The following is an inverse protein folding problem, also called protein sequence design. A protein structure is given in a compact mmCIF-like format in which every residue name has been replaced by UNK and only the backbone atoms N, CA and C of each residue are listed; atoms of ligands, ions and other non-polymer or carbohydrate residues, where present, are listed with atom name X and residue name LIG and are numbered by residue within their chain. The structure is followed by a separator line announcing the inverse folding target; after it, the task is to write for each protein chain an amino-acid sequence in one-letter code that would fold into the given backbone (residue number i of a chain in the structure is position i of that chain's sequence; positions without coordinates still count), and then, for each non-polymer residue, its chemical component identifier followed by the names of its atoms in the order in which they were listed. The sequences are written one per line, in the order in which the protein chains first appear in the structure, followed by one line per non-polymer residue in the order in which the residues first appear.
data_IF_187214153342
#
_entry.id   IF_187214153342
#
_cell.length_a   1.000
_cell.length_b   1.000
_cell.length_c   1.000
_cell.angle_alpha   90.00
_cell.angle_beta   90.00
_cell.angle_gamma   90.00
#
_symmetry.space_group_name_H-M   'P 1'
#
loop_
_entity.id
_entity.type
_entity.pdbx_description
1 polymer ?
#
# COMPACT_ATOMS: atom_id res chain seq x y z
N UNK A 1 9.51 -12.37 43.34
CA UNK A 1 9.57 -11.63 41.87
C UNK A 1 8.46 -12.81 40.95
N UNK A 2 6.85 -13.02 41.22
CA UNK A 2 6.12 -13.42 40.03
C UNK A 2 6.79 -12.71 38.66
N UNK A 3 7.25 -13.68 37.87
CA UNK A 3 7.50 -12.96 36.39
C UNK A 3 5.79 -13.35 35.78
N UNK A 4 4.95 -12.24 36.20
CA UNK A 4 3.81 -12.48 35.22
C UNK A 4 4.21 -12.59 33.49
N UNK A 5 4.00 -13.85 33.48
CA UNK A 5 4.41 -14.25 32.25
C UNK A 5 3.72 -13.33 31.22
N UNK A 6 4.13 -12.16 30.26
CA UNK A 6 3.03 -11.74 29.39
C UNK A 6 2.68 -12.83 28.43
N UNK A 7 1.18 -12.53 28.66
CA UNK A 7 0.51 -13.08 27.66
C UNK A 7 0.80 -12.38 26.32
N UNK A 8 0.77 -12.94 25.33
CA UNK A 8 0.71 -12.19 23.85
C UNK A 8 -0.72 -11.78 23.32
N UNK A 9 -1.63 -12.29 23.93
CA UNK A 9 -2.75 -12.07 23.77
C UNK A 9 -3.47 -11.34 24.98
N UNK A 10 -3.99 -9.80 25.03
CA UNK A 10 -4.16 -9.26 26.21
C UNK A 10 -5.51 -9.53 26.24
N UNK A 11 -6.33 -9.74 27.34
CA UNK A 11 -7.85 -9.50 27.50
C UNK A 11 -8.84 -8.86 26.87
N UNK A 12 -9.45 -10.00 25.92
CA UNK A 12 -10.34 -9.79 25.23
C UNK A 12 -11.54 -9.58 25.74
N UNK A 13 -11.81 -10.21 26.55
CA UNK A 13 -13.22 -9.91 27.16
C UNK A 13 -13.18 -8.82 27.97
N UNK A 14 -12.26 -7.79 28.44
CA UNK A 14 -12.53 -6.61 29.35
C UNK A 14 -12.54 -5.64 28.19
N UNK A 15 -12.05 -5.18 26.95
CA UNK A 15 -11.90 -4.72 26.12
C UNK A 15 -13.33 -4.56 25.50
N UNK A 16 -13.54 -6.18 25.18
CA UNK A 16 -15.31 -6.35 24.39
C UNK A 16 -16.20 -5.71 26.06
N UNK A 17 -16.29 -6.12 27.10
CA UNK A 17 -16.88 -4.87 28.01
C UNK A 17 -16.91 -3.53 28.29
N UNK A 18 -16.02 -2.95 28.17
CA UNK A 18 -15.78 -1.46 27.76
C UNK A 18 -16.60 -0.88 26.18
N UNK A 19 -16.31 -1.47 25.47
CA UNK A 19 -17.13 -1.67 24.57
C UNK A 19 -18.16 -1.44 24.23
N UNK A 20 -18.92 -2.51 25.07
CA UNK A 20 -20.23 -2.83 25.42
C UNK A 20 -20.65 -2.11 26.06
N UNK A 21 -20.30 -0.94 26.83
CA UNK A 21 -20.52 -0.13 27.69
C UNK A 21 -20.52 1.03 26.88
N UNK A 22 -19.77 1.39 25.79
CA UNK A 22 -19.65 2.22 24.90
C UNK A 22 -21.26 2.21 23.23
N UNK A 23 -21.89 1.16 23.45
CA UNK A 23 -23.24 0.63 22.89
C UNK A 23 -22.23 0.04 21.65
N UNK A 24 -20.78 -0.01 21.25
CA UNK A 24 -20.43 -0.74 19.97
C UNK A 24 -20.08 -2.39 20.34
N UNK A 25 -20.06 -2.79 19.55
CA UNK A 25 -19.53 -4.12 20.03
C UNK A 25 -20.40 -5.70 19.11
N UNK A 26 -19.46 -6.42 19.60
CA UNK A 26 -20.30 -7.84 19.21
C UNK A 26 -20.85 -8.47 20.47
N UNK A 27 -21.36 -9.45 20.17
CA UNK A 27 -22.47 -10.24 21.26
C UNK A 27 -21.06 -11.15 22.44
N UNK A 28 -21.51 -11.18 23.47
CA UNK A 28 -20.69 -12.16 24.25
C UNK A 28 -20.68 -13.03 23.71
N UNK A 29 -21.36 -13.92 23.19
CA UNK A 29 -20.75 -14.95 22.52
C UNK A 29 -19.76 -14.93 21.63
N UNK A 30 -20.62 -14.47 20.38
CA UNK A 30 -19.15 -13.87 19.64
C UNK A 30 -17.91 -13.67 19.71
N UNK A 31 -17.49 -12.47 21.08
CA UNK A 31 -16.59 -12.44 21.64
C UNK A 31 -15.57 -13.39 22.22
N UNK A 32 -16.55 -14.33 23.20
CA UNK A 32 -16.13 -15.31 23.36
C UNK A 32 -15.16 -16.56 22.87
N UNK A 33 -15.46 -16.75 21.16
CA UNK A 33 -15.24 -17.30 20.51
C UNK A 33 -14.31 -16.55 19.66
N UNK A 34 -14.30 -15.88 19.39
CA UNK A 34 -12.86 -14.96 19.03
C UNK A 34 -12.02 -14.68 19.80
N UNK A 35 -12.10 -14.86 21.43
CA UNK A 35 -11.10 -14.77 21.96
C UNK A 35 -10.54 -16.17 22.30
N UNK A 36 -11.26 -17.60 22.06
CA UNK A 36 -10.82 -18.56 21.95
C UNK A 36 -9.75 -19.21 20.57
N UNK A 37 -10.47 -18.25 19.23
CA UNK A 37 -9.79 -18.13 18.29
C UNK A 37 -8.58 -17.46 18.02
N UNK A 38 -7.96 -16.62 18.90
CA UNK A 38 -7.19 -15.65 18.88
C UNK A 38 -5.88 -16.59 20.03
N UNK A 39 -6.11 -17.14 20.92
CA UNK A 39 -5.63 -17.85 21.95
C UNK A 39 -4.89 -19.20 21.06
N UNK A 40 -6.24 -19.87 20.01
CA UNK A 40 -5.63 -20.98 19.07
C UNK A 40 -4.35 -20.61 18.48
N UNK A 41 -4.14 -18.81 17.47
CA UNK A 41 -3.55 -18.54 16.87
C UNK A 41 -2.35 -18.31 17.37
N UNK A 42 -2.44 -17.71 18.49
CA UNK A 42 -0.64 -17.42 19.42
C UNK A 42 -0.44 -18.82 20.24
N UNK A 43 -1.07 -19.59 20.03
CA UNK A 43 -0.66 -21.01 20.41
C UNK A 43 -0.02 -21.98 18.91
N UNK A 44 -0.21 -21.42 17.96
CA UNK A 44 0.15 -21.86 16.72
C UNK A 44 1.69 -21.51 15.77
N UNK A 45 1.34 -19.92 16.07
CA UNK A 45 2.48 -19.44 15.65
C UNK A 45 3.25 -18.48 16.69
N UNK A 46 4.64 -18.14 16.06
CA UNK A 46 5.55 -17.79 17.22
C UNK A 46 5.27 -16.25 17.19
N UNK A 47 4.16 -15.79 17.92
CA UNK A 47 3.67 -14.71 18.25
C UNK A 47 4.13 -13.75 19.43
N UNK A 48 4.73 -12.67 18.88
CA UNK A 48 5.21 -11.71 20.93
C UNK A 48 3.76 -10.60 21.03
N UNK A 49 3.37 -10.46 20.23
CA UNK A 49 1.62 -9.55 20.51
C UNK A 49 0.67 -9.99 19.94
N UNK A 50 -0.64 -10.13 20.20
CA UNK A 50 -1.43 -10.15 19.24
C UNK A 50 -2.80 -9.24 19.78
N UNK A 51 -3.25 -8.25 18.90
CA UNK A 51 -4.54 -7.59 19.37
C UNK A 51 -5.99 -8.13 18.58
N UNK A 52 -7.27 -7.99 18.78
CA UNK A 52 -8.25 -7.76 18.12
C UNK A 52 -8.08 -7.06 17.12
N UNK A 53 -8.04 -6.40 16.04
CA UNK A 53 -8.25 -5.39 15.39
C UNK A 53 -9.52 -4.92 14.95
N UNK A 54 -10.36 -6.66 14.54
CA UNK A 54 -12.05 -5.80 14.22
C UNK A 54 -12.78 -6.73 13.46
N UNK A 55 -13.72 -6.10 12.91
CA UNK A 55 -14.10 -7.54 11.65
C UNK A 55 -14.80 -6.19 10.92
N UNK A 56 -14.49 -7.12 9.25
CA UNK A 56 -15.23 -6.41 8.34
C UNK A 56 -15.97 -7.26 7.72
N UNK A 57 -17.43 -6.61 7.41
CA UNK A 57 -18.51 -6.99 6.55
C UNK A 57 -17.83 -6.99 5.27
N UNK A 58 -18.45 -8.66 4.63
CA UNK A 58 -18.45 -9.16 3.44
C UNK A 58 -19.93 -9.56 3.05
N UNK A 59 -19.97 -9.47 1.60
CA UNK A 59 -21.54 -10.26 1.42
C UNK A 59 -21.81 -11.24 1.53
N UNK A 60 -21.05 -12.22 1.36
CA UNK A 60 -20.85 -13.61 1.57
C UNK A 60 -20.76 -14.10 3.35
N UNK A 61 -19.39 -13.58 3.22
CA UNK A 61 -18.83 -14.14 5.11
C UNK A 61 -18.18 -12.63 5.11
N UNK A 62 -17.72 -12.58 6.29
CA UNK A 62 -17.34 -11.60 7.13
C UNK A 62 -15.99 -11.90 7.18
N UNK A 63 -15.12 -10.98 7.41
CA UNK A 63 -13.51 -11.03 8.09
C UNK A 63 -13.29 -10.89 9.79
N UNK A 64 -13.00 -11.70 10.83
CA UNK A 64 -12.22 -11.13 11.86
C UNK A 64 -10.64 -11.00 11.62
N UNK A 65 -10.20 -10.09 12.06
CA UNK A 65 -8.84 -9.56 11.68
C UNK A 65 -8.20 -9.54 13.28
N UNK A 66 -7.18 -10.12 13.28
CA UNK A 66 -5.59 -10.33 14.09
C UNK A 66 -4.68 -9.50 14.06
N UNK A 67 -4.26 -8.18 14.52
CA UNK A 67 -3.03 -7.84 14.31
C UNK A 67 -2.10 -8.71 15.26
N UNK A 68 -0.70 -9.14 14.40
CA UNK A 68 -0.01 -9.75 15.02
C UNK A 68 1.63 -9.21 14.70
N UNK A 69 2.17 -9.09 16.16
CA UNK A 69 3.90 -8.85 15.88
C UNK A 69 4.42 -10.27 16.17
N UNK A 70 5.70 -10.98 15.14
CA UNK A 70 6.34 -12.08 15.59
C UNK A 70 7.28 -12.02 16.45
N UNK A 71 7.85 -12.65 17.06
CA UNK A 71 8.94 -12.90 17.76
C UNK A 71 10.51 -12.23 16.79
N UNK A 72 11.18 -11.65 17.39
CA UNK A 72 11.94 -11.47 16.67
C UNK A 72 13.12 -12.55 15.93
N UNK A 73 12.87 -12.81 14.95
CA UNK A 73 13.99 -13.76 14.25
C UNK A 73 13.27 -15.00 13.58
N UNK A 74 11.55 -15.04 14.19
CA UNK A 74 11.45 -16.09 13.74
C UNK A 74 9.91 -15.65 12.30
N UNK A 75 10.65 -14.83 11.52
CA UNK A 75 10.01 -14.38 10.10
C UNK A 75 10.02 -15.64 9.62
N UNK A 76 9.06 -16.20 8.94
CA UNK A 76 9.22 -16.59 7.40
C UNK A 76 10.28 -15.67 6.17
N UNK A 77 11.11 -15.86 5.86
CA UNK A 77 12.02 -15.11 4.45
C UNK A 77 10.61 -15.47 3.71
N UNK A 78 9.83 -14.29 2.98
CA UNK A 78 9.01 -14.27 1.85
C UNK A 78 9.55 -14.74 0.83
N UNK A 79 9.71 -16.06 0.59
CA UNK A 79 10.11 -16.17 -0.88
C UNK A 79 9.50 -14.94 -1.87
N UNK A 80 10.42 -14.29 -2.05
CA UNK A 80 10.73 -13.37 -3.57
C UNK A 80 10.06 -13.65 -4.46
N UNK A 81 8.86 -14.41 -4.63
CA UNK A 81 7.80 -14.43 -6.07
C UNK A 81 8.05 -12.83 -6.64
N UNK A 82 9.38 -12.43 -7.05
CA UNK A 82 9.02 -11.08 -7.53
C UNK A 82 8.41 -11.48 -8.78
N UNK A 83 6.76 -10.76 -8.72
CA UNK A 83 6.74 -10.99 -10.43
C UNK A 83 7.47 -9.92 -11.11
N UNK A 84 8.01 -10.72 -11.69
CA UNK A 84 8.94 -10.46 -12.85
C UNK A 84 8.08 -10.29 -13.89
N UNK A 85 7.30 -8.29 -13.50
CA UNK A 85 6.73 -8.23 -14.91
C UNK A 85 7.96 -8.09 -15.83
N UNK A 86 7.54 -9.66 -16.58
CA UNK A 86 8.19 -9.58 -18.61
C UNK A 86 8.21 -8.61 -19.13
N UNK A 87 9.36 -7.35 -18.64
CA UNK A 87 10.63 -6.84 -19.55
C UNK A 87 10.34 -7.40 -21.06
N UNK A 88 9.61 -7.49 -21.98
CA UNK A 88 9.42 -8.15 -23.37
C UNK A 88 10.69 -7.56 -23.76
N UNK A 89 11.22 -8.86 -24.09
CA UNK A 89 12.88 -9.75 -24.31
C UNK A 89 13.76 -8.37 -25.67
N UNK A 90 14.12 -7.58 -24.50
CA UNK A 90 15.40 -6.99 -25.56
C UNK A 90 16.47 -7.76 -26.36
N UNK A 91 16.09 -8.26 -27.15
CA UNK A 91 17.17 -8.83 -28.13
C UNK A 91 17.45 -7.89 -28.71
N UNK A 92 19.32 -8.12 -27.91
CA UNK A 92 20.19 -7.40 -28.63
C UNK A 92 20.74 -8.52 -29.85
N UNK A 93 20.53 -7.43 -30.62
CA UNK A 93 21.17 -8.02 -32.26
C UNK A 93 22.30 -6.92 -32.39
N UNK A 94 23.80 -7.63 -32.16
CA UNK A 94 24.44 -6.42 -32.74
C UNK A 94 24.66 -6.55 -33.99
N UNK A 95 23.91 -5.60 -34.60
CA UNK A 95 24.13 -5.54 -36.34
C UNK A 95 24.91 -4.62 -36.64
N UNK A 96 26.21 -5.18 -37.58
CA UNK A 96 26.93 -4.35 -38.21
C UNK A 96 26.53 -3.48 -38.96
N UNK A 97 27.46 -2.35 -39.48
CA UNK A 97 26.78 -1.57 -40.25
C UNK A 97 26.61 -1.75 -41.94
N UNK A 98 25.37 -2.22 -41.98
CA UNK A 98 24.84 -2.12 -43.40
C UNK A 98 23.73 -1.26 -43.58
N UNK A 99 22.99 -0.97 -45.02
CA UNK A 99 22.58 0.10 -45.36
C UNK A 99 21.33 0.71 -44.74
N UNK A 100 20.56 1.76 -44.32
CA UNK A 100 19.66 2.43 -44.12
C UNK A 100 18.73 1.95 -45.11
N UNK A 101 18.24 0.97 -44.53
CA UNK A 101 16.44 1.04 -44.90
C UNK A 101 15.99 1.67 -43.71
N UNK A 102 14.63 2.61 -44.09
CA UNK A 102 13.97 3.36 -43.24
C UNK A 102 13.08 2.75 -42.11
N UNK A 103 13.84 1.94 -41.18
CA UNK A 103 13.11 1.44 -39.29
C UNK A 103 11.90 2.85 -39.12
N UNK A 104 10.85 2.28 -38.45
CA UNK A 104 9.97 3.42 -37.87
C UNK A 104 10.44 3.83 -36.39
N UNK A 105 10.55 4.84 -36.00
CA UNK A 105 11.48 5.66 -34.64
C UNK A 105 10.79 4.37 -33.47
N UNK A 106 11.80 3.81 -32.93
CA UNK A 106 11.66 3.24 -31.70
C UNK A 106 10.97 3.77 -30.38
N UNK A 107 10.05 3.39 -29.86
CA UNK A 107 9.54 3.72 -28.99
C UNK A 107 10.22 4.62 -27.84
N UNK A 108 9.73 5.49 -27.52
CA UNK A 108 10.63 6.72 -26.18
C UNK A 108 9.79 6.18 -24.66
N UNK A 109 8.48 5.54 -24.90
CA UNK A 109 8.29 5.41 -23.99
C UNK A 109 8.84 4.50 -22.60
N UNK A 110 9.43 5.29 -21.79
CA UNK A 110 9.58 4.59 -20.38
C UNK A 110 8.52 4.39 -19.35
N UNK A 111 8.07 2.96 -18.65
CA UNK A 111 7.28 2.93 -17.52
C UNK A 111 7.45 3.90 -16.53
N UNK A 112 6.44 4.78 -15.73
CA UNK A 112 6.31 5.08 -14.58
C UNK A 112 7.35 4.29 -13.65
N UNK A 113 8.25 4.98 -12.78
CA UNK A 113 8.93 4.66 -11.74
C UNK A 113 8.21 3.98 -10.59
N UNK A 114 8.49 2.05 -10.43
CA UNK A 114 7.79 1.66 -9.36
C UNK A 114 7.74 1.83 -7.70
N UNK A 115 7.46 2.81 -7.12
CA UNK A 115 7.96 2.87 -5.72
C UNK A 115 7.86 1.51 -5.13
N UNK A 116 9.21 1.44 -4.14
CA UNK A 116 9.50 -0.01 -3.73
C UNK A 116 8.23 -0.44 -2.14
N UNK A 117 8.17 -1.26 -2.03
CA UNK A 117 7.66 -2.04 -0.68
C UNK A 117 8.20 -1.32 0.39
N UNK A 118 8.15 -1.16 1.61
CA UNK A 118 8.17 -0.81 2.92
C UNK A 118 8.65 -2.13 3.43
N UNK A 119 9.57 -2.44 3.85
CA UNK A 119 10.51 -3.76 4.96
C UNK A 119 9.22 -4.31 5.71
N UNK A 120 9.08 -5.52 5.64
CA UNK A 120 8.65 -6.10 6.85
C UNK A 120 9.14 -5.01 8.04
N UNK A 121 8.04 -5.25 9.39
CA UNK A 121 8.40 -4.25 10.49
C UNK A 121 8.26 -2.64 10.15
N UNK A 122 8.36 -2.05 9.39
CA UNK A 122 8.39 -0.84 8.74
C UNK A 122 7.12 -0.21 8.26
N UNK A 123 6.82 0.95 8.98
CA UNK A 123 6.08 1.59 8.12
C UNK A 123 4.33 1.04 7.97
N UNK A 124 4.16 0.85 6.69
CA UNK A 124 2.64 0.06 6.36
C UNK A 124 2.95 -1.34 6.84
N UNK A 125 4.08 -2.22 6.80
CA UNK A 125 4.09 -3.36 7.15
C UNK A 125 4.96 -3.81 8.36
N UNK A 126 4.43 -2.88 9.31
CA UNK A 126 5.22 -3.20 10.55
C UNK A 126 4.02 -4.05 11.56
N UNK A 127 3.12 -4.25 11.24
CA UNK A 127 2.43 -5.36 12.13
C UNK A 127 1.61 -6.37 10.62
N UNK A 128 1.53 -7.65 11.24
CA UNK A 128 1.22 -8.99 10.66
C UNK A 128 -0.29 -9.10 10.68
N UNK A 129 -1.13 -9.18 9.54
CA UNK A 129 -2.72 -9.56 9.79
C UNK A 129 -3.05 -10.78 9.33
N UNK A 130 -3.55 -11.02 10.33
CA UNK A 130 -4.40 -12.89 9.94
C UNK A 130 -5.66 -12.67 10.28
N UNK A 131 -6.43 -13.09 8.97
CA UNK A 131 -7.98 -13.24 8.82
C UNK A 131 -8.88 -14.69 9.20
N UNK A 132 -9.73 -14.51 9.38
CA UNK A 132 -10.50 -15.57 9.64
C UNK A 132 -12.04 -15.42 9.28
N UNK A 133 -12.72 -16.36 8.66
CA UNK A 133 -14.05 -15.59 8.34
C UNK A 133 -15.06 -16.20 9.46
N UNK A 134 -15.07 -17.23 10.61
CA UNK A 134 -15.53 -17.27 11.66
C UNK A 134 -15.00 -18.16 12.67
N UNK A 135 -15.18 -17.88 14.00
CA UNK A 135 -14.57 -18.65 15.02
C UNK A 135 -14.46 -19.68 15.33
N UNK A 136 -12.61 -20.52 15.32
CA UNK A 136 -12.63 -21.39 15.01
C UNK A 136 -12.10 -22.01 13.85
N UNK A 137 -12.03 -21.36 12.49
CA UNK A 137 -11.61 -21.68 10.80
C UNK A 137 -10.56 -20.98 11.40
N UNK A 138 -9.33 -22.05 10.20
CA UNK A 138 -8.17 -21.48 10.26
C UNK A 138 -7.76 -20.09 9.47
N UNK A 139 -6.86 -19.82 10.79
CA UNK A 139 -6.29 -18.47 10.48
C UNK A 139 -5.80 -18.51 8.92
N UNK A 140 -5.76 -17.07 8.27
CA UNK A 140 -4.74 -17.05 6.85
C UNK A 140 -4.35 -15.87 6.80
N UNK A 141 -2.85 -16.07 7.33
CA UNK A 141 -1.56 -14.77 6.84
C UNK A 141 -2.66 -14.04 5.57
N UNK A 142 -2.48 -12.97 6.09
CA UNK A 142 -2.32 -11.54 5.06
C UNK A 142 -0.83 -11.45 4.02
N UNK A 143 -0.81 -11.00 2.70
CA UNK A 143 0.64 -11.06 2.07
C UNK A 143 0.60 -9.33 2.85
N UNK A 144 2.28 -8.83 2.85
CA UNK A 144 2.07 -7.36 3.09
C UNK A 144 1.66 -6.39 1.77
N UNK A 145 1.89 -5.15 2.19
CA UNK A 145 1.24 -4.43 1.08
C UNK A 145 1.87 -3.71 0.50
N UNK A 146 1.62 -3.76 -1.09
CA UNK A 146 2.45 -2.69 -1.54
C UNK A 146 1.79 -1.04 -1.66
N UNK A 147 2.85 0.24 -2.25
CA UNK A 147 1.74 1.42 -2.36
C UNK A 147 1.01 1.35 -3.61
N UNK A 148 1.31 0.53 -4.60
CA UNK A 148 0.66 0.66 -5.90
C UNK A 148 -0.96 0.54 -5.17
N UNK A 149 -0.75 -0.95 -4.25
CA UNK A 149 -1.86 -1.28 -3.60
C UNK A 149 -2.88 0.04 -3.15
N UNK A 150 -2.12 0.23 -1.81
CA UNK A 150 -2.65 1.51 -1.61
C UNK A 150 -3.05 2.42 -2.20
N UNK A 151 -2.28 3.40 -3.14
CA UNK A 151 -2.50 4.39 -4.09
C UNK A 151 -4.19 3.30 -4.86
N UNK A 152 -3.98 2.50 -5.62
CA UNK A 152 -5.45 1.94 -6.43
C UNK A 152 -6.55 1.44 -5.52
N UNK A 153 -6.34 1.69 -4.15
CA UNK A 153 -7.66 1.18 -3.06
C UNK A 153 -7.83 3.09 -2.79
N UNK A 154 -7.27 3.94 -2.92
CA UNK A 154 -7.94 4.45 -2.61
C UNK A 154 -8.65 5.49 -3.71
N UNK A 155 -8.69 4.93 -4.77
CA UNK A 155 -9.21 5.12 -6.30
C UNK A 155 -10.80 4.09 -6.64
N UNK A 156 -10.66 3.35 -5.91
CA UNK A 156 -11.64 2.42 -5.92
C UNK A 156 -12.60 1.65 -4.81
N UNK A 157 -14.02 1.67 -5.04
CA UNK A 157 -14.90 1.39 -3.96
C UNK A 157 -15.61 0.11 -4.11
N UNK A 158 -15.44 -0.80 -3.49
CA UNK A 158 -15.46 -2.65 -3.38
C UNK A 158 -16.39 -2.91 -2.25
N UNK A 159 -17.12 -3.61 -2.11
CA UNK A 159 -17.70 -4.49 -1.21
C UNK A 159 -17.05 -5.58 -1.19
N UNK A 160 -16.31 -6.16 0.05
CA UNK A 160 -16.05 -7.59 0.34
C UNK A 160 -16.87 -8.74 0.00
N UNK A 161 -16.71 -10.09 -0.50
CA UNK A 161 -17.01 -10.97 -0.38
C UNK A 161 -17.29 -12.00 0.67
N UNK A 162 -16.50 -11.75 0.89
CA UNK A 162 -15.67 -12.81 2.02
C UNK A 162 -15.00 -14.07 1.42
N UNK A 163 -14.53 -14.00 0.25
CA UNK A 163 -13.39 -14.92 -0.30
C UNK A 163 -12.00 -13.89 -0.51
N UNK A 164 -11.05 -14.66 -0.01
CA UNK A 164 -9.35 -13.98 -0.41
C UNK A 164 -9.31 -13.89 -1.44
N UNK A 165 -9.48 -15.13 -2.06
CA UNK A 165 -9.27 -15.48 -3.69
C UNK A 165 -9.97 -14.88 -4.68
N UNK A 166 -10.89 -13.89 -4.39
CA UNK A 166 -12.09 -13.39 -5.26
C UNK A 166 -11.30 -12.30 -6.23
N UNK A 167 -11.48 -11.80 -7.57
CA UNK A 167 -10.71 -11.20 -8.28
C UNK A 167 -11.32 -9.56 -8.26
N UNK A 168 -10.44 -8.86 -8.01
CA UNK A 168 -11.17 -6.84 -7.71
C UNK A 168 -11.30 -6.45 -8.85
N UNK A 169 -12.32 -6.75 -9.85
CA UNK A 169 -12.87 -6.38 -10.92
C UNK A 169 -13.22 -4.63 -10.58
N UNK A 170 -12.26 -3.52 -10.94
CA UNK A 170 -12.48 -2.45 -10.93
C UNK A 170 -12.02 -1.85 -12.18
N UNK A 171 -12.60 -0.01 -12.13
CA UNK A 171 -11.17 0.73 -12.81
C UNK A 171 -10.96 1.84 -11.86
N UNK A 172 -9.61 2.33 -11.86
CA UNK A 172 -8.36 1.54 -12.23
C UNK A 172 -8.59 0.00 -11.99
N UNK A 173 -7.36 -0.20 -12.71
CA UNK A 173 -7.31 -1.81 -11.91
C UNK A 173 -6.74 -1.98 -10.74
N UNK A 174 -6.64 -2.87 -9.74
CA UNK A 174 -6.29 -3.28 -8.74
C UNK A 174 -5.27 -4.48 -8.80
N UNK A 175 -4.16 -4.03 -8.73
CA UNK A 175 -2.56 -5.34 -8.60
C UNK A 175 -3.37 -6.10 -7.38
N UNK A 176 -4.15 -7.27 -7.63
CA UNK A 176 -4.07 -8.37 -6.56
C UNK A 176 -5.48 -8.66 -6.41
N UNK A 177 -5.73 -9.88 -5.45
CA UNK A 177 -7.17 -10.20 -5.12
C UNK A 177 -7.72 -9.39 -3.98
N UNK A 178 -8.85 -9.95 -3.45
CA UNK A 178 -9.13 -9.70 -2.38
C UNK A 178 -8.53 -9.44 -0.82
N UNK A 179 -7.58 -10.56 -0.71
CA UNK A 179 -6.77 -10.73 0.29
C UNK A 179 -5.93 -9.06 0.40
N UNK A 180 -5.21 -8.78 -0.86
CA UNK A 180 -4.76 -7.48 -1.35
C UNK A 180 -5.29 -6.38 -0.92
N UNK A 181 -6.73 -6.55 -2.01
CA UNK A 181 -7.71 -5.06 -1.10
C UNK A 181 -7.87 -4.98 0.27
N UNK A 182 -8.06 -6.52 0.89
CA UNK A 182 -8.26 -6.22 2.41
C UNK A 182 -7.18 -5.84 3.10
N UNK A 183 -6.13 -6.04 2.49
CA UNK A 183 -5.01 -6.01 3.50
C UNK A 183 -4.64 -4.37 3.27
N UNK A 184 -4.84 -3.94 1.83
CA UNK A 184 -4.47 -2.34 1.76
C UNK A 184 -5.89 -1.27 2.52
N UNK A 185 -7.06 -2.12 2.31
CA UNK A 185 -7.92 -1.23 3.76
C UNK A 185 -7.89 -1.69 5.07
N UNK A 186 -7.28 -2.52 5.81
CA UNK A 186 -6.65 -2.43 7.01
C UNK A 186 -5.24 -1.33 7.29
N UNK A 187 -4.35 -1.26 6.21
CA UNK A 187 -3.70 -0.46 6.31
C UNK A 187 -4.10 1.10 6.88
N UNK A 188 -5.08 1.23 5.45
CA UNK A 188 -5.69 2.50 5.33
C UNK A 188 -6.55 3.14 6.72
N UNK A 189 -6.81 2.63 7.40
CA UNK A 189 -8.00 1.90 8.32
C UNK A 189 -7.37 2.64 9.57
N UNK A 190 -5.88 1.25 9.75
CA UNK A 190 -5.09 1.45 11.37
C UNK A 190 -4.60 3.16 10.97
N UNK A 191 -4.17 3.09 9.93
CA UNK A 191 -3.36 4.81 9.98
C UNK A 191 -4.10 5.77 10.36
N UNK A 192 -5.82 5.43 10.25
CA UNK A 192 -6.84 7.12 10.01
C UNK A 192 -7.55 6.87 11.31
N UNK A 193 -7.20 5.38 12.12
CA UNK A 193 -8.31 5.52 13.54
C UNK A 193 -7.52 4.94 14.80
N UNK A 194 -6.23 4.55 14.75
CA UNK A 194 -5.68 3.64 15.73
C UNK A 194 -5.07 4.88 16.69
N UNK A 195 -5.56 5.51 17.74
CA UNK A 195 -5.59 6.50 18.50
C UNK A 195 -5.24 6.25 19.98
N UNK A 196 -4.64 7.01 20.68
CA UNK A 196 -4.13 6.81 22.48
C UNK A 196 -4.65 8.14 23.18
N UNK A 197 -4.75 8.09 23.93
CA UNK A 197 -4.89 9.33 25.12
C UNK A 197 -3.28 10.03 25.06
N UNK A 198 -3.31 11.47 25.23
CA UNK A 198 -2.06 12.09 24.68
C UNK A 198 -1.31 11.92 26.53
N UNK A 199 -0.15 12.05 26.01
CA UNK A 199 0.89 11.23 27.17
C UNK A 199 0.89 9.94 27.51
N UNK A 200 0.43 9.31 26.26
CA UNK A 200 0.40 7.55 27.23
C UNK A 200 1.39 6.81 26.71
N UNK A 201 1.89 6.75 25.40
CA UNK A 201 2.69 6.96 24.64
C UNK A 201 4.05 7.74 24.68
N UNK A 202 5.02 7.90 24.36
CA UNK A 202 6.18 8.18 24.86
C UNK A 202 7.05 8.16 23.38
N UNK A 203 8.40 8.89 22.84
CA UNK A 203 9.14 8.29 22.04
C UNK A 203 10.54 8.24 23.52
N UNK A 204 11.46 6.79 22.95
CA UNK A 204 12.64 6.74 23.45
C UNK A 204 13.32 7.25 23.89
N UNK A 205 14.12 7.63 24.48
CA UNK A 205 15.43 8.75 24.86
C UNK A 205 16.59 8.47 24.32
N UNK A 206 16.89 7.29 23.42
CA UNK A 206 17.81 6.72 22.90
C UNK A 206 17.58 7.32 21.52
N UNK A 207 17.08 7.52 20.65
CA UNK A 207 16.40 8.14 19.16
C UNK A 207 16.91 9.34 19.73
N UNK A 208 17.67 10.44 20.35
CA UNK A 208 17.86 11.77 20.66
C UNK A 208 18.92 11.82 20.04
N UNK A 209 19.46 12.04 18.46
CA UNK A 209 20.49 12.64 17.87
C UNK A 209 20.28 12.55 16.22
N UNK A 210 19.16 13.74 16.06
CA UNK A 210 19.74 14.60 15.05
C UNK A 210 18.57 15.84 14.92
N UNK A 211 18.96 16.49 14.58
CA UNK A 211 17.62 17.74 14.27
C UNK A 211 17.08 17.37 13.09
N UNK A 212 16.32 16.65 12.46
CA UNK A 212 15.27 16.79 11.54
C UNK A 212 14.07 17.73 12.11
N UNK A 213 14.46 18.84 11.84
CA UNK A 213 12.93 19.65 11.78
C UNK A 213 11.41 19.50 11.67
N UNK A 214 11.16 18.33 12.62
CA UNK A 214 9.35 18.08 12.28
C UNK A 214 9.31 16.96 13.26
N UNK A 215 9.55 15.75 13.39
CA UNK A 215 9.55 14.51 13.98
C UNK A 215 9.06 13.97 13.40
N UNK A 216 9.66 13.88 11.72
CA UNK A 216 8.73 12.86 10.98
C UNK A 216 9.53 11.89 10.95
N UNK A 217 11.10 11.58 11.65
CA UNK A 217 11.55 9.97 11.51
C UNK A 217 11.41 9.19 12.50
N UNK A 218 10.41 10.25 13.25
CA UNK A 218 10.51 8.73 14.45
C UNK A 218 9.08 7.74 14.23
N UNK A 219 9.75 6.64 14.03
CA UNK A 219 9.11 5.24 13.99
C UNK A 219 8.68 4.56 15.00
N UNK A 220 9.10 4.75 16.46
CA UNK A 220 9.19 4.04 17.36
C UNK A 220 8.64 4.75 18.57
N UNK A 221 7.32 3.83 19.46
CA UNK A 221 7.27 4.66 20.85
C UNK A 221 7.33 3.43 21.86
N UNK A 222 7.47 3.78 22.60
CA UNK A 222 7.24 3.31 24.56
C UNK A 222 6.09 3.65 24.97
N UNK A 223 5.50 2.67 25.96
CA UNK A 223 4.31 2.97 26.76
C UNK A 223 5.29 3.99 28.08
N UNK A 224 4.78 4.88 28.55
CA UNK A 224 5.08 6.34 29.12
C UNK A 224 4.58 5.69 30.59
N UNK A 225 5.63 5.28 31.46
CA UNK A 225 5.45 4.46 33.07
C UNK A 225 4.81 5.49 33.81
N UNK A 226 5.47 6.96 33.76
CA UNK A 226 4.65 8.09 34.37
C UNK A 226 3.45 8.18 33.91
N UNK A 227 2.78 7.62 33.02
CA UNK A 227 1.46 8.50 32.35
C UNK A 227 0.59 8.85 33.82
N UNK A 228 0.03 9.90 33.32
CA UNK A 228 -0.71 10.55 34.61
C UNK A 228 -2.59 10.61 33.55
N UNK A 229 -3.10 9.85 34.46
CA UNK A 229 -4.80 9.35 33.75
C UNK A 229 -5.34 11.14 33.78
N UNK A 230 -5.86 11.19 32.35
CA UNK A 230 -6.60 12.30 32.18
C UNK A 230 -8.11 11.76 32.40
N UNK A 231 -8.90 13.08 32.93
CA UNK A 231 -10.30 12.50 33.38
C UNK A 231 -11.09 12.07 31.78
N UNK A 232 -12.22 11.32 32.33
CA UNK A 232 -13.31 10.88 31.17
C UNK A 232 -13.56 12.36 30.74
N UNK A 233 -14.01 13.64 31.27
CA UNK A 233 -14.43 14.45 30.97
C UNK A 233 -13.56 15.21 29.53
N UNK A 234 -13.06 15.55 30.29
CA UNK A 234 -11.50 16.15 29.57
C UNK A 234 -10.95 15.49 28.27
N UNK A 235 -11.31 14.42 28.00
CA UNK A 235 -11.18 13.40 27.36
C UNK A 235 -12.34 13.97 26.19
N UNK A 236 -13.67 13.73 26.05
CA UNK A 236 -14.88 14.22 25.62
C UNK A 236 -14.69 15.84 24.94
N UNK A 237 -14.40 16.87 26.18
CA UNK A 237 -14.36 17.76 25.51
C UNK A 237 -13.35 18.38 24.70
N UNK A 238 -12.05 17.45 24.76
CA UNK A 238 -11.15 18.38 23.90
C UNK A 238 -10.17 17.00 23.12
N UNK A 239 -10.40 17.21 21.56
CA UNK A 239 -9.84 16.42 20.81
C UNK A 239 -8.49 16.35 21.27
N UNK A 240 -7.91 17.29 21.50
CA UNK A 240 -6.28 17.89 21.74
C UNK A 240 -5.90 16.61 22.43
N UNK A 241 -6.23 15.73 23.82
CA UNK A 241 -6.78 14.92 24.69
C UNK A 241 -6.10 13.71 23.97
N UNK A 242 -6.13 13.58 22.65
CA UNK A 242 -5.99 12.37 21.72
C UNK A 242 -5.26 12.33 21.12
N UNK A 243 -4.00 11.52 20.30
CA UNK A 243 -3.00 11.58 19.79
C UNK A 243 -3.03 9.90 19.12
N UNK A 244 -2.81 10.05 16.99
CA UNK A 244 -2.63 9.18 16.61
C UNK A 244 -1.32 8.35 16.87
N UNK A 245 -1.06 6.95 17.05
CA UNK A 245 -0.22 6.28 17.40
C UNK A 245 0.12 4.93 16.29
N UNK A 246 -0.45 5.52 15.08
CA UNK A 246 -0.09 4.77 13.68
C UNK A 246 0.55 6.24 12.85
N UNK A 247 1.88 5.62 12.07
CA UNK A 247 2.22 6.43 10.98
C UNK A 247 1.08 6.82 10.02
N UNK A 248 1.09 7.99 9.60
CA UNK A 248 0.06 8.75 8.73
C UNK A 248 0.56 7.99 7.08
N UNK A 249 -0.32 7.12 6.29
CA UNK A 249 0.44 7.25 4.50
C UNK A 249 0.00 7.75 3.80
N UNK A 250 1.44 8.71 3.39
CA UNK A 250 1.58 9.44 2.12
C UNK A 250 0.82 9.37 0.55
N UNK A 251 0.41 10.31 0.19
CA UNK A 251 -0.09 10.41 -1.01
C UNK A 251 0.68 9.29 -1.76
N UNK A 252 1.82 9.08 -1.82
CA UNK A 252 2.86 7.90 -2.56
C UNK A 252 2.52 6.40 -2.25
N UNK A 253 1.30 6.23 -0.85
CA UNK A 253 1.06 5.10 -0.80
C UNK A 253 2.45 4.37 0.73
N UNK A 254 3.30 5.13 1.04
CA UNK A 254 4.00 4.73 2.19
C UNK A 254 4.12 5.35 2.89
N UNK A 255 4.58 5.15 4.47
CA UNK A 255 5.11 6.00 5.90
C UNK A 255 5.98 6.95 5.67
N UNK A 256 7.08 6.84 4.67
CA UNK A 256 8.11 7.28 4.32
C UNK A 256 8.22 7.26 3.21
N UNK A 257 8.48 9.02 3.10
CA UNK A 257 9.23 9.52 1.15
C UNK A 257 10.15 9.00 0.67
N UNK A 258 10.10 8.23 -0.78
CA UNK A 258 11.01 8.18 -1.46
C UNK A 258 11.15 9.08 -2.50
N UNK A 259 11.96 9.22 -2.78
CA UNK A 259 12.19 10.29 -4.59
C UNK A 259 12.37 8.78 -5.85
N UNK A 260 10.79 8.90 -6.26
CA UNK A 260 11.16 7.49 -7.48
C UNK A 260 12.30 7.68 -8.48
N UNK A 261 12.75 9.44 -8.63
CA UNK A 261 13.87 9.52 -9.58
C UNK A 261 14.93 9.48 -8.88
N UNK A 262 15.45 8.67 -7.85
CA UNK A 262 16.65 8.51 -7.35
C UNK A 262 16.68 7.15 -8.21
N UNK A 263 17.76 6.73 -8.87
CA UNK A 263 18.00 4.81 -9.36
C UNK A 263 18.95 4.49 -8.01
N UNK A 264 18.54 3.12 -7.89
CA UNK A 264 19.55 2.72 -6.99
C UNK A 264 21.40 2.83 -7.56
N UNK A 265 22.14 2.77 -6.89
CA UNK A 265 23.79 2.89 -7.44
C UNK A 265 23.52 1.83 -7.93
N UNK A 266 23.12 0.76 -8.20
CA UNK A 266 23.11 -0.66 -8.69
C UNK A 266 22.63 -0.12 -10.30
N UNK A 267 21.84 0.62 -10.38
CA UNK A 267 21.42 1.25 -12.03
C UNK A 267 22.06 2.18 -13.04
N UNK A 268 23.12 2.87 -12.20
CA UNK A 268 24.26 4.25 -12.58
C UNK A 268 24.85 3.27 -13.35
N UNK A 269 25.70 2.12 -13.39
CA UNK A 269 26.43 1.66 -13.79
C UNK A 269 26.18 1.10 -15.76
N UNK A 270 24.88 0.86 -15.67
CA UNK A 270 25.00 0.39 -17.57
C UNK A 270 24.24 1.45 -18.37
N UNK A 271 24.28 2.69 -17.59
CA UNK A 271 23.10 3.98 -18.11
C UNK A 271 23.85 5.33 -19.11
N UNK A 272 25.30 4.96 -18.72
CA UNK A 272 26.08 6.31 -19.21
C UNK A 272 26.14 6.57 -21.02
N UNK A 273 24.91 6.99 -21.66
CA UNK A 273 24.78 7.35 -22.93
C UNK A 273 23.13 7.71 -23.42
N UNK A 274 22.57 8.60 -22.50
CA UNK A 274 21.97 8.98 -23.53
C UNK A 274 21.52 10.84 -22.71
N UNK A 275 21.08 11.20 -23.85
CA UNK A 275 21.10 13.17 -23.73
C UNK A 275 20.07 13.42 -22.53
N UNK A 276 20.03 15.04 -22.06
CA UNK A 276 19.71 15.58 -21.99
C UNK A 276 18.75 16.10 -22.56
N UNK A 277 17.11 14.98 -22.54
CA UNK A 277 16.04 15.47 -22.26
C UNK A 277 16.02 15.98 -20.81
N UNK A 278 14.55 17.59 -20.89
CA UNK A 278 14.40 17.99 -19.47
C UNK A 278 14.22 17.19 -18.58
N UNK A 279 14.77 17.64 -17.60
CA UNK A 279 14.20 16.74 -16.41
C UNK A 279 13.25 17.03 -15.66
N UNK A 280 12.11 16.21 -15.62
CA UNK A 280 10.66 16.26 -15.09
C UNK A 280 11.17 16.75 -13.81
N UNK A 281 9.91 18.01 -13.52
CA UNK A 281 10.08 18.36 -12.42
C UNK A 281 10.10 17.64 -11.34
N UNK A 282 11.17 17.70 -10.42
CA UNK A 282 11.55 16.94 -9.29
C UNK A 282 10.34 16.67 -8.60
N UNK A 283 9.56 15.38 -8.10
CA UNK A 283 8.36 15.12 -7.07
C UNK A 283 8.80 16.08 -6.10
N UNK A 284 7.85 17.20 -5.44
CA UNK A 284 7.95 17.67 -4.52
C UNK A 284 8.14 16.47 -3.06
N UNK A 285 8.59 16.38 -2.72
CA UNK A 285 8.87 15.50 -0.81
C UNK A 285 7.71 15.63 -0.85
N UNK A 286 6.89 14.74 0.27
CA UNK A 286 5.41 14.85 1.12
C UNK A 286 5.81 14.53 2.27
N UNK A 287 5.63 15.22 3.27
CA UNK A 287 5.57 15.43 4.43
C UNK A 287 4.33 15.37 5.25
N UNK A 288 4.29 14.01 5.52
CA UNK A 288 3.28 13.59 6.78
C UNK A 288 2.89 14.45 8.34
N UNK A 289 2.35 14.13 8.87
CA UNK A 289 1.78 14.61 10.38
C UNK A 289 2.69 13.40 10.95
N UNK A 290 3.73 14.00 11.95
CA UNK A 290 4.36 13.11 13.10
C UNK A 290 3.80 12.44 13.51
N UNK A 291 4.14 11.34 14.51
CA UNK A 291 3.53 10.45 15.10
C UNK A 291 3.31 11.30 16.85
N UNK A 292 2.16 10.85 17.38
CA UNK A 292 1.21 11.50 18.17
C UNK A 292 1.23 12.77 18.26
N UNK A 293 0.74 12.96 16.94
CA UNK A 293 -0.31 14.47 16.66
C UNK A 293 -1.46 14.07 17.13
N UNK A 294 -1.86 15.27 18.01
CA UNK A 294 -3.21 15.21 17.98
C UNK A 294 -4.30 15.46 17.16
N UNK A 295 -5.65 14.78 17.57
CA UNK A 295 -6.66 14.69 16.93
C UNK A 295 -7.77 16.04 16.55
N UNK A 296 -6.92 17.35 17.29
CA UNK A 296 -7.75 18.67 16.59
C UNK A 296 -6.99 18.94 15.42
N UNK A 297 -5.84 18.61 14.95
CA UNK A 297 -5.13 19.00 13.67
C UNK A 297 -5.91 17.59 12.79
N UNK A 298 -6.82 17.55 13.23
CA UNK A 298 -7.59 16.72 11.49
C UNK A 298 -8.44 17.02 10.79
N UNK A 299 -7.94 17.21 9.58
CA UNK A 299 -8.88 17.64 8.56
C UNK A 299 -10.03 17.47 8.39
N UNK A 300 -11.19 18.87 8.56
CA UNK A 300 -13.04 18.69 8.38
C UNK A 300 -13.14 17.68 6.98
N UNK A 301 -13.96 17.48 7.07
CA UNK A 301 -14.83 16.53 6.17
C UNK A 301 -16.53 17.32 5.83
N UNK A 302 -15.71 18.68 4.82
CA UNK A 302 -16.73 19.62 4.38
C UNK A 302 -17.61 19.62 5.86
N UNK A 303 -17.32 20.65 6.63
CA UNK A 303 -17.42 21.09 7.67
C UNK A 303 -18.06 20.29 8.78
N UNK A 304 -17.82 18.75 8.70
CA UNK A 304 -18.26 17.55 9.38
C UNK A 304 -16.60 17.57 10.43
N UNK A 305 -17.13 17.72 11.65
CA UNK A 305 -15.83 17.26 12.53
C UNK A 305 -15.23 14.96 12.47
N UNK A 306 -13.83 15.49 11.97
CA UNK A 306 -13.62 13.79 11.81
C UNK A 306 -13.73 13.19 12.42
N UNK A 307 -13.97 13.51 14.21
CA UNK A 307 -14.24 12.79 15.32
C UNK A 307 -15.53 13.17 16.03
N UNK A 308 -15.88 12.02 16.55
CA UNK A 308 -17.22 12.26 17.59
C UNK A 308 -16.69 11.73 18.90
N UNK A 309 -16.83 12.69 19.46
CA UNK A 309 -16.37 12.07 21.17
C UNK A 309 -17.68 12.37 22.04
N UNK A 310 -18.39 11.24 22.71
CA UNK A 310 -19.75 10.88 23.72
C UNK A 310 -18.79 10.29 25.19
N UNK A 311 -19.79 10.51 26.13
CA UNK A 311 -19.89 9.66 27.31
C UNK A 311 -20.84 8.50 26.76
N UNK A 312 -20.31 7.29 28.15
CA UNK A 312 -21.00 6.12 27.78
C UNK A 312 -22.23 6.23 28.29
N UNK A 313 -22.62 7.15 29.38
CA UNK A 313 -23.58 7.28 29.77
C UNK A 313 -23.60 8.82 30.81
N UNK A 314 -24.46 9.45 30.87
CA UNK A 314 -25.04 10.84 30.85
C UNK A 314 -25.88 11.02 32.43
N UNK A 315 -26.12 9.38 32.61
CA UNK A 315 -26.79 9.35 33.87
C UNK A 315 -26.12 8.95 35.55
N UNK A 316 -24.70 8.63 35.05
CA UNK A 316 -23.96 8.33 35.97
C UNK A 316 -22.50 8.91 35.52
N UNK A 317 -22.36 9.70 35.54
CA UNK A 317 -20.69 9.91 34.33
C UNK A 317 -19.77 9.24 35.09
N UNK A 318 -19.43 9.68 36.61
CA UNK A 318 -18.54 9.00 37.71
C UNK A 318 -18.06 7.69 36.91
N UNK A 319 -18.74 6.94 36.49
CA UNK A 319 -18.46 5.84 35.90
C UNK A 319 -18.52 5.57 34.15
N UNK A 320 -18.79 6.88 34.07
CA UNK A 320 -18.94 6.93 32.11
C UNK A 320 -17.72 6.72 31.80
N UNK A 321 -17.23 6.18 30.45
CA UNK A 321 -16.32 6.10 29.76
C UNK A 321 -15.99 7.05 28.77
N UNK A 322 -15.03 7.41 28.37
CA UNK A 322 -14.82 8.47 27.06
C UNK A 322 -14.92 7.30 25.90
N UNK A 323 -15.99 7.68 24.74
CA UNK A 323 -16.25 7.32 23.34
C UNK A 323 -15.77 7.71 22.19
N UNK A 324 -14.74 7.49 21.59
CA UNK A 324 -15.07 7.98 20.15
C UNK A 324 -15.28 7.29 18.63
N UNK A 325 -15.92 8.32 17.81
CA UNK A 325 -16.35 7.15 16.66
C UNK A 325 -15.63 8.09 15.58
N UNK A 326 -14.92 7.63 14.63
CA UNK A 326 -13.97 8.24 13.42
C UNK A 326 -15.24 8.34 12.39
N UNK A 327 -15.81 9.84 12.11
CA UNK A 327 -16.54 10.00 10.67
C UNK A 327 -15.75 9.92 9.59
N UNK A 328 -14.57 9.96 9.43
CA UNK A 328 -13.94 9.45 7.98
C UNK A 328 -14.14 7.95 7.84
N UNK A 329 -14.08 7.05 8.98
CA UNK A 329 -13.86 5.80 8.84
C UNK A 329 -15.32 5.26 9.38
N UNK A 330 -16.06 4.91 9.17
CA UNK A 330 -17.75 4.89 9.83
C UNK A 330 -17.34 3.27 10.62
N UNK A 331 -17.28 2.69 11.65
CA UNK A 331 -17.48 1.43 12.36
C UNK A 331 -16.04 1.81 13.10
N UNK A 332 -14.92 2.87 13.30
CA UNK A 332 -14.02 2.55 13.83
C UNK A 332 -14.18 3.39 15.31
N UNK A 333 -14.47 2.76 16.10
CA UNK A 333 -14.26 3.43 18.06
C UNK A 333 -13.51 3.18 18.62
N UNK A 334 -13.22 4.14 19.57
CA UNK A 334 -12.21 3.91 20.05
C UNK A 334 -13.08 4.27 21.86
N UNK A 335 -12.59 3.34 22.98
CA UNK A 335 -12.82 3.78 24.32
C UNK A 335 -11.63 4.62 25.04
N UNK A 336 -12.00 5.03 26.36
CA UNK A 336 -10.53 5.26 27.64
C UNK A 336 -11.52 5.46 28.53
N UNK A 337 -10.94 5.10 29.58
CA UNK A 337 -11.00 4.51 30.81
C UNK A 337 -9.64 4.99 31.86
N UNK A 338 -9.57 6.12 32.57
CA UNK A 338 -8.16 5.68 33.44
C UNK A 338 -6.63 5.10 32.23
N UNK A 339 -6.08 4.13 33.03
CA UNK A 339 -5.06 3.75 32.26
C UNK A 339 -5.54 2.86 31.02
N UNK A 340 -6.51 2.64 31.02
CA UNK A 340 -7.50 1.74 29.58
C UNK A 340 -7.95 2.44 28.91
N UNK A 341 -7.09 1.89 27.22
CA UNK A 341 -8.47 1.75 26.29
C UNK A 341 -7.64 0.95 25.47
N UNK A 342 -8.36 1.32 24.37
CA UNK A 342 -8.21 0.30 23.21
C UNK A 342 -8.86 0.76 22.12
N UNK A 343 -8.90 0.33 20.70
CA UNK A 343 -9.59 0.70 19.57
C UNK A 343 -10.11 -0.89 18.51
N UNK A 344 -11.32 -0.31 17.88
CA UNK A 344 -11.93 -1.61 17.34
C UNK A 344 -12.59 -0.84 15.60
N UNK A 345 -12.37 -1.75 14.95
CA UNK A 345 -12.89 -1.36 14.09
C UNK A 345 -14.12 -2.13 13.18
N UNK A 346 -15.45 -1.53 13.49
CA UNK A 346 -16.76 -3.09 12.76
C UNK A 346 -17.29 -1.68 11.61
N UNK A 347 -17.03 -2.99 10.51
CA UNK A 347 -17.56 -2.20 9.71
C UNK A 347 -17.62 -2.68 8.22
N UNK A 348 -17.82 -2.16 6.83
CA UNK A 348 -17.94 -1.85 5.89
C UNK A 348 -16.48 -2.44 5.25
N UNK A 349 -15.36 -1.62 5.89
CA UNK A 349 -14.30 -0.88 5.36
C UNK A 349 -14.23 -0.06 4.23
N UNK A 350 -15.32 0.89 4.60
CA UNK A 350 -15.41 2.09 3.45
C UNK A 350 -15.28 3.66 4.33
N UNK A 351 -14.12 3.87 3.54
CA UNK A 351 -13.68 5.72 3.95
C UNK A 351 -14.84 6.18 3.68
N UNK A 352 -15.60 7.21 4.39
CA UNK A 352 -17.17 8.22 4.37
C UNK A 352 -16.72 8.93 3.34
N UNK A 353 -17.14 9.37 2.45
CA UNK A 353 -17.03 10.17 1.10
C UNK A 353 -18.66 11.01 0.94
N UNK A 354 -19.16 12.51 0.98
CA UNK A 354 -20.01 12.89 1.35
C UNK A 354 -20.65 13.15 -0.17
N UNK A 355 -19.22 12.82 -1.31
CA UNK A 355 -19.78 13.06 -2.43
C UNK A 355 -20.28 11.65 -3.06
N UNK A 356 -21.16 11.04 -4.09
CA UNK A 356 -20.87 9.63 -4.80
C UNK A 356 -19.62 9.63 -5.17
N UNK A 357 -19.81 8.33 -4.99
CA UNK A 357 -17.97 7.52 -5.68
C UNK A 357 -18.14 7.98 -7.33
N UNK A 358 -17.34 8.81 -8.29
CA UNK A 358 -17.17 8.99 -9.16
C UNK A 358 -15.92 8.04 -9.79
N UNK A 359 -16.18 6.73 -10.57
CA UNK A 359 -15.25 6.27 -11.44
C UNK A 359 -13.91 7.26 -12.14
N UNK A 360 -12.84 6.79 -11.65
CA UNK A 360 -11.61 7.41 -12.77
C UNK A 360 -12.38 7.64 -13.98
N UNK A 361 -11.67 8.76 -15.04
CA UNK A 361 -11.63 8.79 -16.46
C UNK A 361 -10.48 7.76 -16.50
N UNK A 362 -11.08 7.54 -18.07
CA UNK A 362 -10.18 6.83 -19.26
C UNK A 362 -8.39 7.67 -19.08
N UNK A 363 -7.65 7.47 -19.03
CA UNK A 363 -6.47 7.96 -19.41
C UNK A 363 -6.12 9.04 -20.83
N UNK A 364 -5.80 10.25 -20.59
CA UNK A 364 -5.87 10.91 -22.42
C UNK A 364 -5.37 9.76 -23.63
N UNK A 365 -6.31 10.34 -24.15
CA UNK A 365 -5.40 9.67 -25.33
C UNK A 365 -3.97 10.22 -25.82
N UNK A 366 -3.32 9.22 -26.49
CA UNK A 366 -1.97 9.81 -26.85
C UNK A 366 -2.27 10.69 -28.01
N UNK A 367 -1.43 11.59 -27.81
CA UNK A 367 -1.50 12.72 -29.18
C UNK A 367 0.07 12.12 -30.37
N UNK A 368 -0.90 12.40 -31.12
CA UNK A 368 0.01 11.84 -32.25
C UNK A 368 1.70 12.64 -32.23
N UNK A 369 2.51 11.81 -33.19
CA UNK A 369 3.88 12.42 -33.44
C UNK A 369 3.71 13.72 -33.70
N UNK A 370 4.40 14.78 -33.75
CA UNK A 370 4.16 16.27 -33.78
C UNK A 370 4.64 16.20 -35.18
N UNK A 371 3.63 16.54 -36.38
CA UNK A 371 4.24 17.05 -37.80
C UNK A 371 5.07 18.04 -37.98
N UNK A 372 6.34 17.45 -37.69
CA UNK A 372 7.32 18.36 -37.65
C UNK A 372 8.21 18.70 -39.53
N UNK A 373 9.42 18.91 -39.45
CA UNK A 373 10.14 19.52 -40.92
C UNK A 373 10.33 17.60 -41.21
N UNK A 374 10.96 17.00 -40.29
CA UNK A 374 11.17 15.93 -40.64
C UNK A 374 10.04 14.86 -41.34
N UNK A 375 8.89 15.02 -41.42
CA UNK A 375 7.63 14.14 -41.45
C UNK A 375 7.33 15.04 -43.13
N UNK A 376 7.49 14.28 -43.66
CA UNK A 376 7.29 14.84 -45.54
C UNK A 376 6.24 13.75 -45.78
N UNK A 377 4.82 14.23 -46.10
CA UNK A 377 3.25 13.91 -46.78
C UNK A 377 3.60 13.30 -48.01
N UNK A 378 3.87 11.99 -48.50
CA UNK A 378 3.95 11.66 -49.83
C UNK A 378 2.66 10.73 -50.45
N UNK A 379 2.55 11.37 -51.75
CA UNK A 379 1.28 10.20 -51.85
C UNK A 379 1.42 8.61 -52.29
N UNK A 380 0.85 8.21 -52.06
CA UNK A 380 0.96 6.38 -52.33
C UNK A 380 0.98 6.32 -53.49
N UNK A 381 2.79 5.27 -53.56
CA UNK A 381 2.97 5.18 -55.03
C UNK A 381 1.79 4.28 -55.61
N UNK A 382 2.02 4.81 -57.02
CA UNK A 382 1.05 3.64 -58.38
C UNK A 382 1.44 2.54 -58.65
N UNK A 383 0.50 1.77 -58.96
CA UNK A 383 0.79 -0.25 -58.93
C UNK A 383 1.83 -0.14 -59.95
N UNK A 384 1.92 1.11 -61.20
CA UNK A 384 2.96 0.67 -61.79
C UNK A 384 4.34 1.07 -61.29
N UNK A 385 4.56 2.17 -60.58
CA UNK A 385 5.73 2.32 -59.04
C UNK A 385 6.11 1.08 -58.48
N UNK A 386 4.95 0.42 -57.92
CA UNK A 386 5.30 -0.45 -56.73
C UNK A 386 5.62 -1.95 -57.47
N UNK A 387 5.14 -2.43 -59.05
CA UNK A 387 5.81 -3.58 -59.62
C UNK A 387 7.00 -3.27 -60.26
N UNK A 388 7.91 -1.39 -60.13
CA UNK A 388 9.30 -1.50 -60.71
C UNK A 388 9.80 -1.01 -59.97
N UNK A 389 9.81 -1.11 -58.65
CA UNK A 389 10.46 -1.22 -57.50
C UNK A 389 10.55 -2.79 -56.84
N UNK A 390 9.91 -3.65 -57.25
CA UNK A 390 9.57 -4.94 -56.66
C UNK A 390 10.58 -5.64 -57.85
N UNK A 391 10.57 -5.69 -59.31
CA UNK A 391 11.23 -5.77 -60.33
C UNK A 391 12.89 -5.97 -60.33
N UNK A 392 12.99 -4.40 -59.78
CA UNK A 392 14.22 -3.52 -59.42
C UNK A 392 15.24 -4.61 -58.31
N UNK A 393 14.13 -4.36 -56.94
CA UNK A 393 14.58 -5.88 -55.80
C UNK A 393 15.02 -6.94 -55.89
N UNK A 394 14.20 -7.59 -57.02
CA UNK A 394 14.51 -9.20 -57.54
C UNK A 394 15.97 -9.01 -58.41
N UNK A 395 15.84 -8.39 -59.42
CA UNK A 395 17.02 -7.59 -60.01
C UNK A 395 18.65 -7.65 -59.06
N UNK A 396 18.14 -6.98 -58.52
CA UNK A 396 19.28 -6.21 -57.07
C UNK A 396 19.40 -7.52 -56.28
N UNK A 397 18.89 -8.50 -55.74
CA UNK A 397 18.63 -9.70 -55.08
C UNK A 397 19.14 -10.86 -56.08
N UNK A 398 18.96 -11.38 -56.94
CA UNK A 398 19.42 -11.95 -57.84
C UNK A 398 21.06 -12.21 -58.69
N UNK A 399 21.12 -10.06 -58.41
CA UNK A 399 23.02 -10.29 -58.48
C UNK A 399 23.65 -9.94 -57.27
N UNK A 400 23.38 -10.12 -56.75
CA UNK A 400 23.71 -10.29 -54.93
C UNK A 400 23.54 -12.17 -54.96
N UNK A 401 23.00 -12.68 -54.98
CA UNK A 401 23.12 -13.95 -55.72
C UNK A 401 24.30 -14.51 -55.89
N UNK A 402 24.32 -14.21 -57.51
CA UNK A 402 25.19 -14.40 -58.76
C UNK A 402 26.38 -14.04 -58.31
N UNK A 403 26.69 -12.93 -57.09
CA UNK A 403 28.23 -12.10 -56.96
C UNK A 403 28.51 -13.27 -55.67
N UNK A 404 27.58 -13.52 -54.93
CA UNK A 404 27.68 -14.49 -53.23
C UNK A 404 28.12 -15.98 -54.48
N UNK A 405 27.58 -16.37 -55.23
CA UNK A 405 28.01 -17.89 -55.96
C UNK A 405 28.98 -17.57 -56.70
N UNK A 406 29.74 -17.01 -56.93
CA UNK A 406 31.16 -15.95 -57.18
C UNK A 406 32.28 -15.72 -56.35
N UNK A 407 31.73 -15.72 -54.94
CA UNK A 407 32.73 -15.87 -53.96
C UNK A 407 33.06 -16.73 -53.54
N UNK A 408 31.68 -17.77 -53.56
CA UNK A 408 32.01 -19.48 -52.69
C UNK A 408 32.65 -20.22 -53.72
N UNK A 409 32.95 -20.10 -55.52
CA UNK A 409 33.63 -20.70 -56.32
C UNK A 409 34.86 -19.97 -56.02
N UNK A 410 35.42 -19.20 -55.58
CA UNK A 410 37.21 -18.62 -55.51
C UNK A 410 37.38 -19.52 -54.19
N UNK A 411 36.83 -19.80 -52.71
CA UNK A 411 37.40 -20.13 -51.79
C UNK A 411 37.66 -22.05 -52.23
N UNK A 412 37.17 -22.38 -52.94
CA UNK A 412 37.43 -24.00 -52.79
C UNK A 412 38.89 -24.47 -54.15
N UNK A 413 39.23 -23.52 -54.65
CA UNK A 413 40.67 -23.65 -55.23
C UNK A 413 41.91 -23.32 -54.69
N UNK A 414 41.97 -23.32 -53.27
CA UNK A 414 43.27 -22.62 -52.31
C UNK A 414 43.76 -24.40 -51.51
N UNK A 415 43.00 -25.19 -51.91
CA UNK A 415 43.69 -26.34 -51.09
C UNK A 415 43.43 -27.71 -51.89
N UNK A 416 44.59 -27.72 -52.54
CA UNK A 416 44.92 -29.12 -53.74
C UNK A 416 46.60 -28.77 -53.70
#
# INVERSE_FOLDING_TARGET
KMHLSYSPLPNVMETAFYFEQAGVGLSMDENYHIFLALKQLVSMQPIQTCRFWGKILGLEMNYIVAEVEYREGEEEEETEEEEVIEEGGKEGSEEEDEEKEDEPPKSTYKSPPVVPKEENRTGTNKFIYFVCNEPGKPWVKLPPVTPVQIVAARKIKKFFTGRLDAPIVSYPPFPGNEANYLRAQIARISAGTQISPLGFYQFGEEEGDEEEEGGAGRDTYEENPDFETISVMELVDSLSNWVHHVQNILMQGRCSWINPSQKSEEEEEEGEEEEKAEEPDEPQPEVGPPLLTPLSEDAEIQNIPPWTSQLSTNLVPQYAIAVLQSNLWPGAYSYAIGKKFDNIYLGWGHKYSPDNYSPSMPPPVQTEYPSGPEITEMNDPTVEEEQALKAAQEEALAAAEEMDEMEEEEDEDEDD
#
